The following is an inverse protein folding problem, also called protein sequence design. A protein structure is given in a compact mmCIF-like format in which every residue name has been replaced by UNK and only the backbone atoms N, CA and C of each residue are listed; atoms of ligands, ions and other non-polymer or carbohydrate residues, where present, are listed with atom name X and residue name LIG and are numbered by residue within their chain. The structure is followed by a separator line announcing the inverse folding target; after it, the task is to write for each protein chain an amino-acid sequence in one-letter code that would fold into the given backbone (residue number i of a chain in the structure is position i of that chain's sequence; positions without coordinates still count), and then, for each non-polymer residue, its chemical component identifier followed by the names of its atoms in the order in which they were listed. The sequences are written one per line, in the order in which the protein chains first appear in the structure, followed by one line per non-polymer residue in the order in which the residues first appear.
data_IF_925778052405
#
_entry.id   IF_925778052405
#
_cell.length_a   1.000
_cell.length_b   1.000
_cell.length_c   1.000
_cell.angle_alpha   90.00
_cell.angle_beta   90.00
_cell.angle_gamma   90.00
#
_symmetry.space_group_name_H-M   'P 1'
#
loop_
_entity.id
_entity.type
_entity.pdbx_description
1 polymer ?
#
# COMPACT_ATOMS: atom_id res chain seq x y z
N UNK A 1 29.32 5.38 -6.44
CA UNK A 1 28.25 4.64 -7.05
C UNK A 1 27.66 4.14 -6.10
N UNK A 2 26.18 4.73 -5.80
CA UNK A 2 25.40 3.33 -5.19
C UNK A 2 25.08 2.37 -5.94
N UNK A 3 25.41 1.08 -5.77
CA UNK A 3 24.83 0.15 -6.21
C UNK A 3 23.49 -0.12 -5.21
N UNK A 4 22.57 -0.10 -6.13
CA UNK A 4 21.40 -0.16 -5.38
C UNK A 4 21.14 -1.86 -5.64
N UNK A 5 21.99 -2.62 -4.73
CA UNK A 5 22.18 -3.98 -4.21
C UNK A 5 20.45 -4.06 -4.95
N UNK A 6 20.46 -5.29 -5.37
CA UNK A 6 19.54 -5.72 -5.97
C UNK A 6 19.04 -6.72 -4.97
N UNK A 7 18.17 -6.56 -4.37
CA UNK A 7 17.42 -7.16 -3.14
C UNK A 7 16.05 -7.92 -4.28
N UNK A 8 16.07 -9.10 -3.78
CA UNK A 8 15.24 -10.26 -4.17
C UNK A 8 14.00 -9.84 -3.51
N UNK A 9 12.91 -9.02 -3.79
CA UNK A 9 11.68 -9.06 -3.21
C UNK A 9 10.95 -10.39 -2.82
N UNK A 10 11.05 -10.54 -1.24
CA UNK A 10 10.20 -11.23 -0.72
C UNK A 10 8.68 -10.64 0.65
N UNK A 11 7.84 -10.85 -0.05
CA UNK A 11 6.89 -10.20 0.19
C UNK A 11 5.70 -11.12 0.61
N UNK A 12 4.56 -11.02 1.86
CA UNK A 12 3.25 -11.30 1.97
C UNK A 12 2.21 -10.19 1.75
N UNK A 13 0.61 -10.62 1.73
CA UNK A 13 -0.25 -10.62 1.67
C UNK A 13 -0.68 -10.70 3.05
N UNK A 14 -1.33 -9.26 3.30
CA UNK A 14 -1.79 -9.07 4.28
C UNK A 14 -3.48 -7.60 4.36
N UNK A 15 -4.31 -8.56 4.98
CA UNK A 15 -5.52 -8.33 4.72
C UNK A 15 -6.35 -7.60 6.26
N UNK A 16 -5.39 -6.73 6.99
CA UNK A 16 -4.98 -6.72 8.40
C UNK A 16 -6.20 -5.02 8.38
N UNK A 17 -7.11 -5.20 9.23
CA UNK A 17 -7.56 -3.36 9.58
C UNK A 17 -6.39 -2.89 10.15
N UNK A 18 -6.60 -1.43 10.13
CA UNK A 18 -5.61 -0.63 10.86
C UNK A 18 -5.89 -0.83 12.49
N UNK A 19 -4.98 -0.85 13.48
CA UNK A 19 -4.91 -1.02 14.35
C UNK A 19 -5.03 -2.09 15.47
N UNK A 20 -5.05 -3.64 14.10
CA UNK A 20 -4.88 -4.53 14.65
C UNK A 20 -3.69 -5.37 15.02
N UNK A 21 -2.45 -4.77 14.87
CA UNK A 21 -1.47 -5.02 14.75
C UNK A 21 -0.30 -4.16 15.64
N UNK A 22 0.14 -4.07 16.38
CA UNK A 22 1.07 -3.08 17.11
C UNK A 22 2.29 -3.02 16.22
N UNK A 23 2.59 -2.01 15.59
CA UNK A 23 3.39 -1.43 14.39
C UNK A 23 5.10 -2.12 14.72
N UNK A 24 5.32 -1.49 15.71
CA UNK A 24 6.66 -2.21 15.74
C UNK A 24 6.94 -3.99 15.99
N UNK A 25 6.22 -4.43 16.24
CA UNK A 25 6.39 -5.62 16.63
C UNK A 25 6.08 -6.80 15.40
N UNK A 26 5.54 -6.15 14.45
CA UNK A 26 4.87 -6.81 13.50
C UNK A 26 5.91 -5.98 12.42
N UNK A 27 6.72 -4.96 12.36
CA UNK A 27 8.14 -4.91 11.45
C UNK A 27 9.55 -5.93 12.31
N UNK A 28 9.05 -5.61 13.26
CA UNK A 28 10.73 -6.57 13.90
C UNK A 28 10.27 -8.38 13.44
N UNK A 29 8.51 -8.74 13.17
CA UNK A 29 8.42 -10.28 12.87
C UNK A 29 8.84 -10.00 11.38
N UNK A 30 8.38 -9.16 10.34
CA UNK A 30 8.94 -8.95 9.06
C UNK A 30 10.14 -9.14 8.85
N UNK A 31 11.39 -8.06 9.82
CA UNK A 31 12.76 -8.39 9.43
C UNK A 31 13.15 -9.86 9.51
N UNK A 32 12.98 -10.33 10.77
CA UNK A 32 13.16 -11.64 11.37
C UNK A 32 13.17 -13.35 10.15
N UNK A 33 11.38 -12.67 9.49
CA UNK A 33 11.29 -13.39 8.44
C UNK A 33 11.87 -13.27 7.30
N UNK A 34 12.84 -12.35 7.08
CA UNK A 34 13.40 -12.16 5.96
C UNK A 34 12.54 -10.79 5.11
N UNK A 35 11.46 -10.63 5.24
CA UNK A 35 11.02 -10.01 4.33
C UNK A 35 11.68 -8.39 4.05
N UNK A 36 10.94 -8.44 2.32
CA UNK A 36 12.16 -7.13 1.79
C UNK A 36 11.17 -6.21 1.99
N UNK A 37 9.74 -6.78 1.56
CA UNK A 37 8.71 -5.68 0.73
C UNK A 37 7.35 -5.99 1.18
N UNK A 38 7.03 -5.54 2.67
CA UNK A 38 5.51 -5.22 3.35
C UNK A 38 4.68 -4.92 2.55
N UNK A 39 3.40 -5.42 2.56
CA UNK A 39 2.14 -4.90 2.60
C UNK A 39 1.02 -4.01 4.06
N UNK A 40 0.79 -3.08 3.91
CA UNK A 40 0.18 -2.19 4.88
C UNK A 40 -1.04 -2.96 5.07
N UNK A 41 -1.70 -3.07 6.95
CA UNK A 41 -2.87 -2.89 6.75
C UNK A 41 -3.64 -1.83 5.90
N UNK A 42 -5.05 -1.98 5.48
CA UNK A 42 -5.48 -1.00 4.90
C UNK A 42 -6.35 0.06 5.83
N UNK A 43 -5.62 1.18 4.61
CA UNK A 43 -6.76 2.42 5.22
C UNK A 43 -7.64 2.40 4.56
N UNK A 44 -8.79 2.28 5.44
CA UNK A 44 -10.28 2.68 5.06
C UNK A 44 -11.02 4.17 5.39
N UNK A 45 -10.39 4.81 6.64
CA UNK A 45 -10.62 6.35 7.01
C UNK A 45 -9.30 7.15 7.30
N UNK A 46 -9.93 8.61 7.38
CA UNK A 46 -8.87 9.79 8.09
C UNK A 46 -8.06 8.95 8.83
N UNK A 47 -8.41 8.61 10.16
CA UNK A 47 -8.07 8.16 11.31
C UNK A 47 -6.49 7.14 11.12
N UNK A 48 -7.06 6.47 9.79
CA UNK A 48 -5.84 4.87 10.02
C UNK A 48 -4.37 5.96 9.26
N UNK A 49 -4.65 7.01 9.25
CA UNK A 49 -3.15 8.24 8.06
C UNK A 49 -1.67 7.56 9.49
N UNK A 50 -2.44 7.95 10.55
CA UNK A 50 -0.91 7.75 11.62
C UNK A 50 -0.42 6.57 11.39
N UNK A 51 -1.63 5.26 11.89
CA UNK A 51 -0.96 3.57 11.83
C UNK A 51 0.06 3.29 10.44
N UNK A 52 -0.66 3.90 9.43
CA UNK A 52 0.14 3.78 7.68
C UNK A 52 1.05 4.28 8.13
N UNK A 53 1.56 5.57 8.83
CA UNK A 53 2.36 6.26 8.52
C UNK A 53 3.88 5.82 9.34
N UNK A 54 3.02 5.51 10.74
CA UNK A 54 3.99 5.00 11.49
C UNK A 54 4.83 3.26 11.04
N UNK A 55 3.69 2.25 10.46
CA UNK A 55 4.25 0.79 9.42
C UNK A 55 5.34 1.74 8.39
N UNK A 56 5.46 2.83 7.84
CA UNK A 56 6.18 3.30 7.12
C UNK A 56 7.57 3.33 7.25
N UNK A 57 7.72 4.41 8.83
CA UNK A 57 8.05 4.77 9.76
C UNK A 57 9.43 3.67 10.53
N UNK A 58 8.83 2.61 10.48
CA UNK A 58 8.99 1.51 11.13
C UNK A 58 9.75 0.27 9.89
N UNK A 59 9.51 0.66 9.09
CA UNK A 59 9.73 -0.51 7.56
C UNK A 59 11.31 0.41 7.03
N UNK A 60 11.52 1.61 6.94
CA UNK A 60 12.39 2.55 7.02
C UNK A 60 13.66 1.97 7.93
N UNK A 61 13.38 2.11 9.13
CA UNK A 61 14.80 1.40 10.19
C UNK A 61 14.85 0.41 9.66
N UNK A 62 14.20 -0.50 9.41
CA UNK A 62 14.41 -1.64 8.74
C UNK A 62 15.03 -2.10 7.29
N UNK A 63 15.24 -1.23 6.54
CA UNK A 63 15.56 -1.55 4.60
C UNK A 63 13.97 -2.44 4.63
N UNK A 64 12.84 -2.27 4.79
CA UNK A 64 11.98 -2.97 4.16
C UNK A 64 11.00 -1.83 3.37
N UNK A 65 10.75 -2.19 2.26
CA UNK A 65 9.39 -1.26 1.33
C UNK A 65 8.42 -1.70 1.75
N UNK A 66 7.33 -0.91 1.38
CA UNK A 66 5.96 -1.27 1.78
C UNK A 66 5.05 -0.56 0.73
N UNK A 67 3.93 -1.65 -0.16
CA UNK A 67 2.92 -1.72 -0.79
C UNK A 67 1.88 -1.21 0.18
N UNK A 68 0.98 0.43 -0.29
CA UNK A 68 0.21 0.83 0.90
C UNK A 68 -1.02 0.12 0.28
N UNK A 69 -2.02 -0.25 1.13
CA UNK A 69 -3.36 -0.36 0.74
C UNK A 69 -3.86 0.60 1.23
N UNK A 70 -4.68 1.36 0.15
CA UNK A 70 -5.44 2.65 0.57
C UNK A 70 -6.55 2.73 -0.53
N UNK A 71 -7.48 2.21 0.16
CA UNK A 71 -8.89 2.34 -0.15
C UNK A 71 -9.04 3.48 -1.08
N UNK A 72 -8.67 4.99 -1.56
CA UNK A 72 -8.74 6.00 -2.43
C UNK A 72 -8.36 5.57 -3.71
N UNK A 73 -7.45 4.95 -3.84
CA UNK A 73 -6.40 4.27 -4.98
C UNK A 73 -7.06 2.66 -5.58
N UNK A 74 -7.98 2.14 -4.92
CA UNK A 74 -8.63 0.68 -5.01
C UNK A 74 -9.61 0.56 -5.97
N UNK A 75 -9.53 0.04 -6.49
CA UNK A 75 -10.75 -0.23 -8.07
C UNK A 75 -12.03 0.06 -7.74
N UNK A 76 -12.41 -0.07 -6.23
CA UNK A 76 -13.79 0.01 -5.72
C UNK A 76 -13.98 1.31 -6.22
N UNK A 77 -13.01 2.20 -5.11
CA UNK A 77 -13.30 3.56 -4.73
C UNK A 77 -13.03 4.25 -6.32
N UNK A 78 -12.72 3.64 -7.38
CA UNK A 78 -12.92 4.32 -9.10
C UNK A 78 -14.01 3.82 -9.51
N UNK A 79 -14.42 2.90 -8.90
CA UNK A 79 -15.75 2.37 -9.85
C UNK A 79 -17.32 3.19 -9.07
N UNK A 80 -16.78 3.34 -8.36
CA UNK A 80 -18.04 4.14 -6.93
C UNK A 80 -17.84 5.61 -7.14
N UNK A 81 -17.18 6.04 -8.38
CA UNK A 81 -16.89 7.60 -7.72
C UNK A 81 -16.87 7.94 -9.15
N UNK A 82 -16.89 9.54 -9.77
CA UNK A 82 -16.30 10.14 -10.84
C UNK A 82 -14.50 10.09 -10.80
N UNK A 83 -14.21 9.88 -12.33
CA UNK A 83 -12.83 9.79 -12.22
C UNK A 83 -12.03 11.40 -11.68
N UNK A 84 -12.95 12.30 -11.74
CA UNK A 84 -12.24 13.46 -10.79
C UNK A 84 -12.30 13.13 -9.48
N UNK A 85 -13.13 13.10 -9.10
CA UNK A 85 -12.99 12.29 -7.30
C UNK A 85 -11.94 11.55 -7.16
N UNK A 86 -12.06 10.40 -7.95
CA UNK A 86 -10.90 9.41 -8.04
C UNK A 86 -9.72 10.17 -8.43
N UNK A 87 -9.13 10.55 -9.19
CA UNK A 87 -8.07 11.70 -9.68
C UNK A 87 -8.00 12.45 -7.98
N UNK A 88 -8.60 13.28 -7.40
CA UNK A 88 -8.57 13.99 -6.57
C UNK A 88 -7.80 12.66 -5.75
N UNK A 89 -8.75 12.00 -5.15
CA UNK A 89 -8.23 10.92 -3.78
C UNK A 89 -7.23 10.09 -4.25
N UNK A 90 -6.75 10.07 -5.19
CA UNK A 90 -5.35 9.35 -5.56
C UNK A 90 -4.19 10.37 -5.06
N UNK A 91 -4.77 11.71 -5.88
CA UNK A 91 -3.63 12.88 -5.33
C UNK A 91 -3.34 12.97 -3.76
N UNK A 92 -4.55 12.87 -3.11
CA UNK A 92 -4.35 12.48 -1.75
C UNK A 92 -3.52 11.99 -1.25
N UNK A 93 -3.94 10.36 -1.75
CA UNK A 93 -3.04 9.79 -1.25
C UNK A 93 -1.70 9.36 -1.29
N UNK A 94 -1.27 10.25 -2.39
CA UNK A 94 0.22 10.13 -3.15
C UNK A 94 0.87 11.23 -2.17
N UNK A 95 0.02 12.43 -1.74
CA UNK A 95 0.90 13.48 -0.60
C UNK A 95 1.22 12.74 0.90
N UNK A 96 0.13 12.02 0.62
CA UNK A 96 -0.32 11.07 2.27
C UNK A 96 1.07 10.41 2.74
N UNK A 97 1.57 9.57 1.46
CA UNK A 97 2.19 8.62 1.55
C UNK A 97 3.61 8.39 0.46
N UNK A 98 2.88 9.07 -0.32
CA UNK A 98 3.94 8.57 -1.91
C UNK A 98 5.25 8.70 -1.93
N UNK A 99 5.54 10.00 -0.91
CA UNK A 99 7.05 10.41 -0.75
C UNK A 99 7.90 9.84 0.26
N UNK A 100 7.13 8.93 0.68
CA UNK A 100 8.02 8.47 2.32
C UNK A 100 9.10 7.44 1.71
N UNK A 101 9.97 7.27 2.17
CA UNK A 101 11.56 6.37 1.75
C UNK A 101 10.99 5.01 1.11
N UNK A 102 10.30 4.50 2.72
CA UNK A 102 9.80 3.20 2.21
C UNK A 102 8.60 2.55 1.65
N UNK A 103 7.68 3.84 0.76
CA UNK A 103 6.93 3.40 -0.17
C UNK A 103 7.47 2.99 -1.19
N UNK A 104 6.73 1.88 -1.91
CA UNK A 104 7.03 1.22 -3.26
C UNK A 104 6.09 1.41 -3.59
N UNK A 105 4.76 0.78 -3.68
CA UNK A 105 3.61 1.18 -4.48
C UNK A 105 2.08 1.37 -3.55
N UNK A 106 0.68 1.66 -4.15
CA UNK A 106 -0.30 1.08 -3.84
C UNK A 106 -0.82 0.20 -4.62
N UNK A 107 -1.28 -0.65 -3.59
CA UNK A 107 -2.10 -1.56 -3.80
C UNK A 107 -3.81 -1.52 -4.31
N UNK A 108 -3.62 -1.83 -5.80
CA UNK A 108 -4.91 -1.47 -6.34
C UNK A 108 -6.63 -2.21 -6.41
N UNK A 109 -5.86 -3.80 -5.95
CA UNK A 109 -6.95 -4.58 -6.41
C UNK A 109 -6.33 -6.02 -6.12
N UNK A 110 -7.39 -7.06 -6.60
CA UNK A 110 -6.83 -8.32 -6.67
C UNK A 110 -7.23 -8.83 -7.21
N UNK A 111 -7.38 -10.16 -7.91
CA UNK A 111 -7.42 -11.55 -8.70
C UNK A 111 -8.76 -10.87 -9.97
N UNK A 112 -8.79 -9.69 -10.86
CA UNK A 112 -9.04 -9.50 -11.64
C UNK A 112 -9.84 -10.69 -12.46
N UNK A 113 -11.10 -11.22 -13.05
CA UNK A 113 -11.64 -11.90 -14.02
C UNK A 113 -11.52 -11.20 -15.41
N UNK A 114 -10.31 -11.53 -16.61
CA UNK A 114 -10.33 -10.76 -17.83
C UNK A 114 -12.23 -11.15 -18.07
N UNK A 115 -12.14 -9.59 -18.58
CA UNK A 115 -13.66 -9.55 -19.26
C UNK A 115 -14.71 -9.06 -18.65
N UNK A 116 -14.44 -8.65 -17.38
CA UNK A 116 -15.70 -8.67 -16.02
C UNK A 116 -15.55 -6.99 -15.94
N UNK A 117 -16.55 -6.61 -15.35
CA UNK A 117 -16.35 -4.91 -14.76
C UNK A 117 -15.34 -4.61 -14.11
N UNK A 118 -15.39 -5.55 -12.94
CA UNK A 118 -13.72 -5.60 -12.12
C UNK A 118 -12.13 -5.44 -12.96
N UNK A 119 -12.33 -5.88 -13.72
CA UNK A 119 -11.32 -6.10 -14.83
C UNK A 119 -11.20 -4.85 -15.61
N UNK A 120 -11.85 -4.30 -16.29
CA UNK A 120 -12.28 -2.68 -16.34
C UNK A 120 -11.88 -1.48 -15.99
N UNK A 121 -12.99 -1.86 -14.12
CA UNK A 121 -12.23 -0.56 -13.90
C UNK A 121 -11.15 -1.00 -12.85
N UNK A 122 -9.93 -2.06 -12.56
CA UNK A 122 -8.73 -2.05 -12.09
C UNK A 122 -8.36 -1.44 -13.46
N UNK A 123 -8.34 -1.94 -14.25
CA UNK A 123 -7.77 -0.83 -15.69
C UNK A 123 -7.71 0.72 -15.38
N UNK A 124 -8.79 0.98 -15.34
CA UNK A 124 -9.23 2.39 -15.41
C UNK A 124 -8.35 3.08 -14.10
N UNK A 125 -8.24 1.92 -12.85
CA UNK A 125 -7.70 2.79 -11.98
C UNK A 125 -6.30 2.43 -11.87
N UNK A 126 -5.58 1.66 -12.68
CA UNK A 126 -3.92 1.87 -12.73
C UNK A 126 -3.28 2.87 -13.75
N UNK A 127 -4.52 3.51 -14.36
CA UNK A 127 -4.04 4.93 -15.36
C UNK A 127 -3.56 5.86 -14.77
#
# INVERSE_FOLDING_TARGET
MNEEKNVYPVGFWNYTHSNVLEVKSAAEDWQQLGMTLAMSSEYEKPEDKQYISDTLDEAQKRGIKVIVCDYRTHWNYYASHTEEEFTKAVKEAIEDFGNHPAFFAFHIGDEPTPGTKTWEDMKGAAK
#
